data_IF_079599071346
#
_entry.id   IF_079599071346
#
_cell.length_a   1.000
_cell.length_b   1.000
_cell.length_c   1.000
_cell.angle_alpha   90.00
_cell.angle_beta   90.00
_cell.angle_gamma   90.00
#
_symmetry.space_group_name_H-M   'P 1'
#
loop_
_entity.id
_entity.type
_entity.pdbx_description
1 polymer ?
#
# COMPACT_ATOMS: atom_id res chain seq x y z
N UNK A 1 8.12 9.31 11.16
CA UNK A 1 6.43 8.79 10.90
C UNK A 1 6.42 7.67 9.65
N UNK A 2 5.33 6.85 10.07
CA UNK A 2 5.82 5.57 9.05
C UNK A 2 4.78 6.21 7.19
N UNK A 3 5.25 5.75 6.47
CA UNK A 3 4.85 6.32 5.35
C UNK A 3 3.52 5.82 4.56
N UNK A 4 3.05 6.25 3.70
CA UNK A 4 1.98 5.52 3.15
C UNK A 4 2.15 4.35 2.52
N UNK A 5 3.28 4.06 1.85
CA UNK A 5 3.83 2.70 1.00
C UNK A 5 3.70 1.84 2.56
N UNK A 6 4.76 2.40 3.79
CA UNK A 6 4.97 1.53 4.69
C UNK A 6 3.33 0.83 5.25
N UNK A 7 2.77 1.94 5.45
CA UNK A 7 1.22 1.41 5.86
C UNK A 7 0.14 0.39 4.92
N UNK A 8 0.32 0.50 3.22
CA UNK A 8 -0.43 -0.23 2.17
C UNK A 8 0.65 -1.19 2.55
N UNK A 9 1.56 -1.53 2.65
CA UNK A 9 2.65 -2.63 2.68
C UNK A 9 2.39 -3.95 3.71
N UNK A 10 1.96 -3.02 5.28
CA UNK A 10 1.70 -3.62 6.11
C UNK A 10 0.40 -4.92 5.61
N UNK A 11 -0.40 -3.99 4.97
CA UNK A 11 -1.47 -4.98 4.76
C UNK A 11 -1.41 -5.87 3.82
N UNK A 12 -0.90 -5.61 3.10
CA UNK A 12 -0.59 -6.49 1.61
C UNK A 12 0.86 -7.44 2.20
N UNK A 13 1.50 -7.36 3.11
CA UNK A 13 2.40 -8.65 3.56
C UNK A 13 1.75 -9.62 4.50
N UNK A 14 0.38 -9.36 5.00
CA UNK A 14 -0.28 -10.18 5.53
C UNK A 14 -0.80 -11.44 4.67
N UNK A 15 -0.92 -11.31 3.42
CA UNK A 15 -1.39 -11.95 2.65
C UNK A 15 -0.05 -12.72 1.67
N UNK A 16 1.23 -11.65 1.27
CA UNK A 16 2.20 -12.02 1.04
C UNK A 16 2.82 -13.40 1.97
N UNK A 17 2.37 -14.76 1.74
CA UNK A 17 2.94 -15.83 2.77
C UNK A 17 4.43 -15.98 3.12
N UNK A 18 5.15 -16.61 4.06
CA UNK A 18 6.53 -17.14 4.36
C UNK A 18 7.23 -17.81 2.81
N UNK A 19 8.06 -18.77 2.47
CA UNK A 19 8.58 -19.42 2.27
C UNK A 19 8.26 -20.86 1.87
N UNK A 20 7.88 -20.35 0.59
CA UNK A 20 7.30 -21.90 0.13
C UNK A 20 7.97 -22.27 -1.25
N UNK A 21 8.37 -23.83 -1.03
CA UNK A 21 9.13 -24.23 -2.12
C UNK A 21 8.40 -25.49 -2.72
N UNK A 22 6.89 -25.44 -3.51
CA UNK A 22 6.59 -26.75 -3.75
C UNK A 22 7.36 -27.32 -5.15
N UNK A 23 7.65 -29.23 -4.69
CA UNK A 23 8.17 -29.75 -5.60
C UNK A 23 7.82 -29.63 -7.10
N UNK A 24 6.50 -28.98 -6.89
CA UNK A 24 5.15 -29.06 -8.53
C UNK A 24 5.07 -27.76 -8.82
N UNK A 25 6.21 -26.95 -8.41
CA UNK A 25 5.99 -25.22 -8.52
C UNK A 25 6.82 -24.61 -9.54
N UNK A 26 5.74 -24.37 -10.93
CA UNK A 26 6.78 -23.74 -11.89
C UNK A 26 7.56 -22.06 -11.72
N UNK A 27 7.37 -21.95 -10.69
CA UNK A 27 7.67 -20.75 -10.43
C UNK A 27 9.28 -20.19 -9.66
N UNK A 28 9.14 -21.22 -8.91
CA UNK A 28 10.24 -21.90 -8.31
C UNK A 28 10.50 -21.61 -6.95
N UNK A 29 11.43 -21.33 -5.77
CA UNK A 29 11.23 -20.91 -4.48
C UNK A 29 10.64 -19.32 -4.18
N UNK A 30 9.90 -19.38 -3.80
CA UNK A 30 9.03 -17.78 -3.28
C UNK A 30 9.61 -17.63 -1.64
N UNK A 31 9.75 -16.18 -1.40
CA UNK A 31 9.89 -16.16 -0.22
C UNK A 31 9.38 -14.95 -0.33
N UNK A 32 8.49 -14.61 0.78
CA UNK A 32 7.76 -12.66 1.33
C UNK A 32 7.18 -11.93 -0.17
N UNK A 33 6.79 -12.68 -0.71
CA UNK A 33 5.93 -12.71 -2.20
C UNK A 33 6.52 -12.61 -3.53
N UNK A 34 7.77 -12.98 -3.45
CA UNK A 34 9.08 -12.67 -4.20
C UNK A 34 9.51 -13.86 -5.05
N UNK A 35 9.90 -14.30 -5.82
CA UNK A 35 10.07 -15.30 -6.87
C UNK A 35 11.66 -15.25 -6.80
N UNK A 36 12.36 -16.18 -6.93
CA UNK A 36 13.48 -16.67 -6.60
C UNK A 36 14.20 -15.59 -8.22
N UNK A 37 13.26 -15.37 -9.45
CA UNK A 37 13.94 -14.81 -10.69
C UNK A 37 13.97 -13.77 -10.52
N UNK A 38 12.55 -13.26 -9.81
CA UNK A 38 12.41 -11.73 -9.64
C UNK A 38 13.79 -10.91 -8.83
N UNK A 39 13.87 -12.23 -7.49
CA UNK A 39 14.82 -11.38 -6.72
C UNK A 39 16.03 -11.37 -7.30
N UNK A 40 16.75 -12.38 -7.98
CA UNK A 40 18.00 -12.15 -9.07
C UNK A 40 18.15 -11.39 -9.76
N UNK A 41 16.52 -11.43 -10.54
CA UNK A 41 16.73 -9.99 -11.74
C UNK A 41 16.75 -8.33 -10.53
N UNK A 42 16.17 -8.41 -9.72
CA UNK A 42 16.64 -6.94 -9.06
C UNK A 42 18.11 -6.95 -8.47
N UNK A 43 18.39 -7.87 -8.25
CA UNK A 43 19.48 -7.72 -7.58
C UNK A 43 20.77 -7.48 -8.64
N UNK A 44 20.71 -8.13 -9.41
CA UNK A 44 21.27 -7.79 -11.10
C UNK A 44 21.51 -6.35 -11.85
N UNK A 45 20.54 -5.85 -11.63
CA UNK A 45 19.86 -4.73 -12.15
C UNK A 45 20.39 -3.57 -11.10
N UNK A 46 20.48 -3.76 -9.91
CA UNK A 46 20.96 -3.19 -9.01
C UNK A 46 22.36 -3.23 -8.69
N UNK A 47 23.29 -4.10 -8.87
CA UNK A 47 24.20 -4.88 -9.14
C UNK A 47 24.40 -5.26 -7.07
N UNK A 48 23.51 -5.34 -6.45
CA UNK A 48 23.21 -6.26 -5.29
C UNK A 48 23.70 -7.54 -5.45
N UNK A 49 24.10 -7.86 -4.02
CA UNK A 49 24.76 -9.64 -3.70
C UNK A 49 23.66 -10.12 -3.69
N UNK A 50 22.74 -11.25 -4.26
CA UNK A 50 21.80 -12.37 -4.20
C UNK A 50 21.98 -13.37 -2.71
N UNK A 51 21.10 -12.47 -1.99
CA UNK A 51 20.85 -13.50 -0.75
C UNK A 51 20.13 -14.78 -0.70
N UNK A 52 20.48 -15.83 -0.20
CA UNK A 52 19.58 -16.93 -0.56
C UNK A 52 17.81 -16.72 -0.28
N UNK A 53 16.99 -17.27 -0.62
CA UNK A 53 15.72 -16.96 -0.74
C UNK A 53 15.31 -17.53 0.23
N UNK A 54 15.99 -18.30 1.48
CA UNK A 54 15.07 -18.83 2.63
C UNK A 54 15.57 -17.99 3.76
N UNK A 55 16.57 -17.12 3.15
CA UNK A 55 17.22 -15.86 4.69
C UNK A 55 16.58 -14.66 4.41
N UNK A 56 16.10 -14.08 3.34
CA UNK A 56 15.43 -12.93 3.26
C UNK A 56 14.74 -12.65 4.00
N UNK A 57 14.54 -11.41 4.39
CA UNK A 57 13.68 -10.49 5.65
C UNK A 57 13.50 -9.47 4.47
N UNK A 58 12.06 -8.90 5.61
CA UNK A 58 11.15 -8.16 5.13
C UNK A 58 12.01 -6.83 4.73
N UNK A 59 12.84 -5.97 5.00
CA UNK A 59 13.77 -5.08 4.75
C UNK A 59 14.47 -5.46 3.45
N UNK A 60 14.86 -6.58 3.33
CA UNK A 60 15.80 -7.13 1.80
C UNK A 60 14.90 -6.81 0.66
N UNK A 61 13.53 -7.34 0.20
CA UNK A 61 12.16 -7.16 -0.37
C UNK A 61 11.24 -5.50 -0.32
N UNK A 62 11.81 -5.41 0.28
CA UNK A 62 10.61 -3.82 1.01
C UNK A 62 11.08 -2.83 -0.25
N UNK A 63 12.55 -2.78 -0.90
CA UNK A 63 12.76 -1.82 -1.73
C UNK A 63 12.25 -2.17 -3.29
N UNK A 64 12.53 -3.06 -3.49
CA UNK A 64 11.94 -4.09 -4.85
C UNK A 64 10.00 -3.32 -5.02
N UNK A 65 9.69 -4.00 -3.95
CA UNK A 65 8.04 -3.48 -4.12
C UNK A 65 8.13 -1.62 -4.25
N UNK A 66 8.35 -1.14 -3.52
CA UNK A 66 8.90 0.21 -3.44
C UNK A 66 8.73 0.56 -4.94
N UNK A 67 10.06 0.08 -5.50
CA UNK A 67 10.16 0.80 -6.76
C UNK A 67 9.28 -0.26 -7.66
N UNK A 68 8.92 -1.30 -7.64
CA UNK A 68 8.34 -2.15 -9.32
C UNK A 68 6.62 -1.98 -8.71
N UNK A 69 6.11 -1.63 -7.50
CA UNK A 69 4.91 -1.74 -7.24
C UNK A 69 3.85 -0.29 -7.03
N UNK A 70 4.21 0.32 -5.93
CA UNK A 70 4.07 1.32 -5.43
C UNK A 70 4.08 2.66 -6.36
N UNK A 71 4.98 2.81 -7.58
CA UNK A 71 4.58 4.02 -8.47
C UNK A 71 3.55 3.72 -8.88
N UNK A 72 2.48 2.80 -9.08
CA UNK A 72 1.51 2.72 -9.89
C UNK A 72 0.07 3.34 -8.90
N UNK A 73 0.42 3.52 -7.62
CA UNK A 73 -0.50 3.80 -6.79
C UNK A 73 -0.22 4.86 -6.04
N UNK A 74 1.00 5.19 -5.99
CA UNK A 74 1.60 6.54 -5.10
C UNK A 74 0.99 7.72 -5.69
N UNK A 75 0.48 7.87 -6.79
CA UNK A 75 -0.48 9.12 -7.16
C UNK A 75 -1.07 9.34 -6.50
N UNK A 76 -2.27 8.23 -6.17
CA UNK A 76 -3.45 8.30 -6.07
C UNK A 76 -3.76 8.85 -3.93
N UNK A 77 -5.22 9.45 -3.96
CA UNK A 77 -4.96 10.26 -2.51
C UNK A 77 -5.19 9.20 -1.41
N UNK A 78 -4.54 9.15 -0.19
CA UNK A 78 -4.60 8.31 0.63
C UNK A 78 -6.02 8.05 0.99
N UNK A 79 -7.21 7.04 1.49
CA UNK A 79 -6.52 5.70 1.19
C UNK A 79 -6.59 5.34 -0.01
N UNK A 80 -7.04 5.39 -0.92
CA UNK A 80 -7.30 4.55 -2.10
C UNK A 80 -5.70 4.37 -2.82
N UNK A 81 -5.10 5.09 -2.51
CA UNK A 81 -3.40 4.45 -2.90
C UNK A 81 -3.24 3.27 -1.83
N UNK A 82 -3.36 3.05 -1.13
CA UNK A 82 -3.46 1.91 -0.34
C UNK A 82 -3.94 0.35 -1.02
N UNK A 83 -4.95 0.64 -1.30
CA UNK A 83 -5.79 -0.10 -1.71
C UNK A 83 -5.30 -0.71 -3.50
N UNK A 84 -5.05 0.27 -4.28
CA UNK A 84 -4.53 0.41 -5.35
C UNK A 84 -3.38 -0.32 -5.37
N UNK A 85 -1.96 -0.37 -4.17
CA UNK A 85 -1.11 -0.69 -4.06
C UNK A 85 -1.00 -2.34 -4.10
N UNK A 86 -1.99 -2.99 -3.02
CA UNK A 86 -2.63 -4.15 -2.51
C UNK A 86 -2.68 -5.28 -3.84
N UNK A 87 -3.81 -4.43 -4.90
CA UNK A 87 -3.94 -4.94 -6.24
C UNK A 87 -3.05 -4.72 -6.93
N UNK A 88 -2.08 -3.92 -7.04
CA UNK A 88 -0.66 -3.53 -8.12
C UNK A 88 0.31 -5.02 -7.34
N UNK A 89 0.77 -5.60 -6.42
CA UNK A 89 1.25 -6.45 -6.09
C UNK A 89 0.56 -7.84 -6.20
N UNK A 90 -1.02 -7.77 -6.01
CA UNK A 90 -1.59 -8.90 -6.32
C UNK A 90 -1.83 -9.32 -8.03
N UNK A 91 -2.30 -8.22 -8.77
CA UNK A 91 -2.83 -8.72 -9.89
C UNK A 91 -1.76 -7.58 -10.84
N UNK A 92 -0.92 -6.98 -10.49
CA UNK A 92 0.06 -6.11 -11.20
C UNK A 92 0.12 -5.07 -11.98
N UNK A 93 0.75 -4.30 -11.70
CA UNK A 93 0.15 -2.77 -12.21
C UNK A 93 -0.68 -2.78 -13.82
N UNK A 94 -0.54 -3.64 -14.70
CA UNK A 94 -1.57 -3.63 -15.66
C UNK A 94 -2.78 -3.74 -15.39
N UNK A 95 -3.55 -4.59 -14.83
CA UNK A 95 -4.53 -4.61 -13.73
C UNK A 95 -5.30 -3.62 -13.16
N UNK A 96 -4.62 -3.12 -12.90
CA UNK A 96 -4.52 -2.17 -11.76
C UNK A 96 -5.54 -1.28 -12.40
N UNK A 97 -4.47 -0.37 -13.38
CA UNK A 97 -4.57 0.35 -14.45
C UNK A 97 -6.37 0.56 -15.23
N UNK A 98 -6.35 -1.26 -15.60
CA UNK A 98 -8.01 -1.47 -16.02
C UNK A 98 -8.66 -1.05 -14.86
N UNK A 99 -8.53 -1.83 -13.50
CA UNK A 99 -9.76 -1.70 -12.66
C UNK A 99 -9.75 -0.27 -12.38
N UNK A 100 -8.56 1.17 -12.46
CA UNK A 100 -8.99 2.31 -12.55
C UNK A 100 -9.78 2.76 -13.26
N UNK A 101 -9.92 2.77 -14.53
CA UNK A 101 -10.40 2.68 -15.53
C UNK A 101 -11.96 2.70 -15.43
N UNK A 102 -12.40 1.46 -14.74
CA UNK A 102 -13.54 1.18 -14.24
C UNK A 102 -14.33 2.30 -13.03
N UNK A 103 -13.55 2.82 -12.26
CA UNK A 103 -13.89 3.33 -11.37
C UNK A 103 -14.44 4.74 -12.04
N UNK A 104 -14.94 5.30 -11.40
CA UNK A 104 -15.49 7.05 -11.45
C UNK A 104 -14.76 7.81 -10.68
N UNK A 105 -14.27 8.87 -11.32
CA UNK A 105 -13.65 9.70 -10.75
C UNK A 105 -14.54 10.69 -9.48
N UNK A 106 -15.29 10.22 -9.60
CA UNK A 106 -16.46 11.13 -8.28
C UNK A 106 -16.54 10.40 -7.01
N UNK A 107 -16.40 11.48 -6.17
CA UNK A 107 -16.72 10.72 -4.58
C UNK A 107 -15.41 11.30 -3.84
N UNK A 108 -15.37 10.76 -2.56
CA UNK A 108 -14.02 10.97 -1.74
C UNK A 108 -13.29 9.53 -1.62
N UNK A 109 -12.08 10.24 -1.53
CA UNK A 109 -11.18 8.93 -1.62
C UNK A 109 -11.65 7.43 -1.36
N UNK A 110 -12.21 7.48 -0.29
CA UNK A 110 -12.37 6.51 0.44
C UNK A 110 -13.57 5.39 -0.36
N UNK A 111 -14.69 6.04 -0.63
CA UNK A 111 -15.79 6.02 -1.72
C UNK A 111 -14.84 5.19 -3.07
N UNK A 112 -14.02 5.76 -3.42
CA UNK A 112 -13.41 5.53 -4.90
C UNK A 112 -12.91 4.18 -4.68
N UNK A 113 -11.92 3.96 -3.21
CA UNK A 113 -11.22 3.30 -2.69
C UNK A 113 -12.19 2.02 -2.76
N UNK A 114 -13.50 2.10 -2.35
CA UNK A 114 -14.40 1.20 -2.14
C UNK A 114 -15.25 0.14 -3.33
N UNK A 115 -15.00 1.62 -4.22
CA UNK A 115 -15.11 0.88 -5.47
C UNK A 115 -14.11 0.04 -6.14
N UNK A 116 -12.99 0.46 -6.21
CA UNK A 116 -11.99 -0.34 -6.48
C UNK A 116 -11.99 -1.33 -5.95
N UNK A 117 -12.17 -1.61 -4.61
CA UNK A 117 -12.34 -2.93 -4.12
C UNK A 117 -13.22 -4.02 -4.42
N UNK A 118 -14.37 -3.54 -5.47
CA UNK A 118 -15.79 -3.75 -5.69
C UNK A 118 -15.34 -4.22 -7.16
N UNK A 119 -14.06 -3.53 -7.91
CA UNK A 119 -13.89 -4.33 -9.29
C UNK A 119 -12.96 -5.15 -9.20
N UNK A 120 -11.82 -5.50 -8.22
CA UNK A 120 -11.25 -6.25 -7.87
C UNK A 120 -11.70 -7.44 -7.58
N UNK A 121 -13.10 -7.55 -6.48
CA UNK A 121 -13.83 -8.77 -6.61
C UNK A 121 -14.63 -9.18 -7.57
N UNK A 122 -15.23 -8.27 -8.68
CA UNK A 122 -15.47 -8.85 -10.14
C UNK A 122 -14.24 -9.11 -11.05
N UNK A 123 -13.06 -9.08 -11.05
CA UNK A 123 -12.09 -9.26 -11.57
C UNK A 123 -11.59 -11.05 -10.90
N UNK A 124 -12.07 -11.35 -9.51
CA UNK A 124 -11.74 -12.69 -9.32
C UNK A 124 -13.10 -13.44 -10.31
N UNK A 125 -13.72 -12.98 -9.84
CA UNK A 125 -15.52 -13.98 -10.31
C UNK A 125 -14.77 -14.22 -11.74
N UNK A 126 -14.62 -13.46 -12.62
CA UNK A 126 -14.27 -13.44 -13.92
C UNK A 126 -13.26 -14.59 -14.32
N UNK A 127 -12.38 -14.17 -13.67
CA UNK A 127 -11.38 -15.01 -13.47
C UNK A 127 -11.67 -16.53 -13.59
N UNK A 128 -12.76 -16.50 -12.46
CA UNK A 128 -13.11 -17.88 -12.17
C UNK A 128 -14.24 -18.59 -13.49
N UNK A 129 -15.29 -16.93 -14.24
CA UNK A 129 -15.83 -17.57 -15.15
C UNK A 129 -15.07 -17.72 -16.50
N UNK A 130 -13.81 -17.47 -16.32
CA UNK A 130 -13.37 -17.97 -18.00
C UNK A 130 -12.44 -19.22 -17.68
N UNK A 131 -12.17 -19.35 -16.34
CA UNK A 131 -11.94 -20.48 -15.84
C UNK A 131 -11.79 -21.38 -15.03
N UNK A 132 -13.41 -22.51 -14.79
CA UNK A 132 -13.55 -22.94 -13.66
C UNK A 132 -12.92 -23.37 -12.90
N UNK A 133 -11.99 -23.90 -13.30
CA UNK A 133 -10.51 -24.89 -12.32
C UNK A 133 -9.69 -24.17 -11.38
N UNK A 134 -10.63 -22.33 -11.40
CA UNK A 134 -9.81 -21.62 -10.23
C UNK A 134 -10.35 -21.95 -9.15
N UNK A 135 -12.31 -22.50 -9.33
CA UNK A 135 -13.05 -22.00 -8.23
C UNK A 135 -12.11 -22.32 -6.98
N UNK A 136 -11.32 -23.76 -6.86
CA UNK A 136 -10.67 -23.36 -5.33
C UNK A 136 -10.32 -22.54 -4.83
N UNK A 137 -9.72 -21.91 -5.20
CA UNK A 137 -8.78 -20.44 -4.93
C UNK A 137 -9.84 -19.18 -4.30
N UNK A 138 -11.31 -19.15 -5.30
CA UNK A 138 -11.83 -18.03 -4.92
C UNK A 138 -12.48 -17.62 -3.48
N UNK A 139 -12.89 -18.67 -2.44
CA UNK A 139 -12.87 -18.52 -1.26
C UNK A 139 -11.56 -17.55 -0.73
N UNK A 140 -10.37 -18.39 -0.97
CA UNK A 140 -8.87 -17.19 -0.13
C UNK A 140 -8.86 -16.00 -0.79
N UNK A 141 -9.57 -15.96 -2.44
CA UNK A 141 -9.14 -14.52 -2.51
C UNK A 141 -10.23 -13.48 -2.40
N UNK A 142 -12.07 -13.89 -1.56
CA UNK A 142 -12.89 -13.27 -1.34
C UNK A 142 -12.56 -13.26 0.18
N UNK A 143 -11.56 -13.87 0.80
CA UNK A 143 -11.59 -13.71 2.39
C UNK A 143 -10.03 -11.98 2.48
N UNK A 144 -9.28 -12.11 1.26
CA UNK A 144 -8.52 -10.81 0.93
C UNK A 144 -9.29 -9.41 0.79
N UNK A 145 -10.23 -9.72 0.10
CA UNK A 145 -11.00 -8.41 -0.47
C UNK A 145 -12.21 -8.05 1.02
N UNK A 146 -12.63 -9.12 1.92
CA UNK A 146 -13.17 -8.73 3.03
C UNK A 146 -12.08 -8.28 3.76
N UNK A 147 -11.25 -8.22 3.97
CA UNK A 147 -10.18 -7.81 5.36
C UNK A 147 -10.09 -6.68 4.43
N UNK A 148 -9.23 -6.06 3.23
CA UNK A 148 -9.26 -4.75 2.59
C UNK A 148 -10.73 -3.59 2.56
N UNK A 149 -11.56 -4.49 2.35
CA UNK A 149 -12.79 -3.46 3.20
C UNK A 149 -12.61 -3.05 4.88
N UNK A 150 -12.30 -4.13 5.37
CA UNK A 150 -12.02 -3.66 6.95
C UNK A 150 -10.65 -2.86 7.29
N UNK A 151 -10.16 -2.98 6.26
CA UNK A 151 -8.90 -2.46 6.55
C UNK A 151 -9.39 -1.17 6.22
N UNK A 152 -9.64 -1.06 4.83
CA UNK A 152 -10.59 0.56 4.65
C UNK A 152 -11.04 1.53 5.42
N UNK A 153 -12.34 0.32 5.92
CA UNK A 153 -13.00 0.99 6.76
C UNK A 153 -12.30 1.95 8.57
N UNK A 154 -10.95 0.97 8.67
CA UNK A 154 -9.78 1.58 9.62
C UNK A 154 -9.15 2.58 9.43
N UNK A 155 -9.08 3.32 8.20
CA UNK A 155 -8.22 3.75 7.60
C UNK A 155 -8.93 5.54 6.82
N UNK A 156 -10.31 5.26 6.81
CA UNK A 156 -11.43 5.84 6.60
C UNK A 156 -11.81 6.91 7.99
N UNK A 157 -11.95 5.71 9.13
CA UNK A 157 -12.49 6.52 10.26
C UNK A 157 -11.30 7.36 11.36
N UNK A 158 -9.92 7.15 10.70
CA UNK A 158 -9.47 8.13 10.79
C UNK A 158 -8.99 9.41 10.77
N UNK A 159 -8.81 10.54 11.59
CA UNK A 159 -9.12 12.02 11.30
C UNK A 159 -8.42 12.18 10.38
N UNK A 160 -8.47 12.59 9.22
CA UNK A 160 -7.33 13.48 8.44
C UNK A 160 -5.98 14.19 9.26
N UNK A 161 -5.12 14.02 8.87
CA UNK A 161 -4.20 14.57 9.45
C UNK A 161 -4.31 16.00 9.22
N UNK A 162 -4.45 17.20 10.15
CA UNK A 162 -4.95 18.50 10.00
C UNK A 162 -3.65 19.22 8.93
N UNK A 163 -4.05 19.92 7.92
CA UNK A 163 -2.96 20.47 7.29
C UNK A 163 -2.84 22.09 7.83
N UNK A 164 -1.88 21.89 8.75
CA UNK A 164 -1.69 23.20 9.75
C UNK A 164 -0.44 24.40 8.64
N UNK A 165 -1.07 25.76 8.47
CA UNK A 165 -0.69 26.41 7.79
C UNK A 165 0.33 27.52 9.08
N UNK A 166 1.44 27.65 9.45
CA UNK A 166 2.27 28.99 9.84
C UNK A 166 2.12 29.99 8.61
N UNK A 167 2.05 31.30 9.69
CA UNK A 167 2.83 32.19 8.81
C UNK A 167 4.16 32.62 9.20
N UNK A 168 4.87 32.93 8.12
CA UNK A 168 6.55 33.24 8.41
C UNK A 168 6.59 34.78 8.46
N UNK A 169 7.75 35.10 8.70
CA UNK A 169 7.88 36.85 8.94
C UNK A 169 7.43 37.55 8.42
N UNK A 170 7.47 37.13 7.17
CA UNK A 170 6.60 38.21 5.73
C UNK A 170 4.94 38.07 5.62
N UNK A 171 4.49 36.85 6.43
CA UNK A 171 2.95 37.05 6.55
C UNK A 171 2.47 35.50 5.98
N UNK A 172 3.33 35.31 5.08
CA UNK A 172 2.34 34.12 3.97
C UNK A 172 2.39 32.85 4.94
N UNK A 173 1.02 32.81 4.23
CA UNK A 173 0.95 31.40 4.76
C UNK A 173 2.09 29.86 4.32
N UNK A 174 2.59 29.51 4.78
CA UNK A 174 3.59 27.94 4.74
C UNK A 174 2.77 26.93 5.66
N UNK A 175 2.58 25.81 4.63
CA UNK A 175 2.25 24.44 4.66
C UNK A 175 3.54 23.91 6.08
N UNK A 176 2.95 23.81 7.01
CA UNK A 176 3.73 22.59 7.96
C UNK A 176 4.04 21.42 7.26
N UNK A 177 5.06 20.89 8.15
CA UNK A 177 5.91 19.79 7.26
C UNK A 177 5.57 18.81 8.52
N UNK A 178 5.43 18.90 9.68
CA UNK A 178 4.28 18.30 10.61
C UNK A 178 5.87 18.00 11.69
N UNK A 179 6.75 18.56 11.32
CA UNK A 179 8.11 18.32 12.63
C UNK A 179 7.61 18.89 13.64
N UNK A 180 8.17 18.63 14.95
CA UNK A 180 7.66 19.11 16.21
C UNK A 180 8.15 20.65 16.06
N UNK A 181 7.78 21.67 16.25
CA UNK A 181 8.20 23.15 15.82
C UNK A 181 7.68 24.01 16.97
N UNK A 182 7.94 25.13 17.41
CA UNK A 182 8.11 26.23 17.77
C UNK A 182 7.51 27.16 16.92
N UNK A 183 5.98 27.66 17.21
CA UNK A 183 5.69 28.73 16.54
C UNK A 183 5.39 29.84 17.96
N UNK A 184 5.69 31.31 17.73
CA UNK A 184 5.08 31.78 18.60
C UNK A 184 5.01 31.88 20.02
N UNK A 185 6.13 30.81 20.58
CA UNK A 185 5.78 30.67 21.93
C UNK A 185 4.75 29.47 22.44
N UNK A 186 4.67 28.63 21.22
CA UNK A 186 3.85 27.58 21.14
C UNK A 186 4.40 26.44 20.22
N UNK A 187 4.51 25.22 20.83
CA UNK A 187 4.91 24.16 20.46
C UNK A 187 3.92 23.19 20.47
N UNK A 188 3.91 22.69 18.89
CA UNK A 188 3.13 21.99 17.95
C UNK A 188 3.65 20.72 17.71
N UNK A 189 2.86 20.06 18.14
CA UNK A 189 2.99 18.17 18.44
C UNK A 189 1.78 17.67 17.10
N UNK A 190 2.64 16.76 16.15
CA UNK A 190 1.20 16.14 15.48
C UNK A 190 1.93 14.71 15.97
N UNK A 191 0.72 14.36 16.33
CA UNK A 191 0.48 12.74 16.26
C UNK A 191 0.34 11.42 15.47
N UNK A 192 0.93 10.50 15.18
CA UNK A 192 0.81 9.56 13.99
C UNK A 192 -0.66 9.05 13.81
N UNK A 193 -1.66 9.77 14.84
CA UNK A 193 -3.33 9.15 14.62
C UNK A 193 -3.82 10.62 14.01
N UNK A 194 -3.34 11.57 13.77
CA UNK A 194 -3.50 13.29 13.26
C UNK A 194 -3.85 13.83 14.32
N UNK A 195 -3.66 13.85 15.43
CA UNK A 195 -4.10 14.76 16.88
C UNK A 195 -2.83 15.39 17.27
N UNK A 196 -3.41 16.74 16.60
CA UNK A 196 -2.46 18.02 17.05
C UNK A 196 -2.09 18.79 18.41
N UNK A 197 -1.39 18.70 18.90
CA UNK A 197 -1.60 19.70 20.57
C UNK A 197 -0.52 20.39 20.53
N UNK A 198 -1.13 21.82 20.96
CA UNK A 198 -0.64 23.40 21.02
C UNK A 198 -0.50 22.93 22.94
N UNK A 199 1.25 23.38 22.72
CA UNK A 199 1.69 23.65 24.08
C UNK A 199 2.04 25.51 24.47
N UNK A 200 1.99 26.25 25.32
CA UNK A 200 2.68 26.95 25.48
C UNK A 200 3.91 26.66 26.14
N UNK A 201 4.67 27.21 25.59
CA UNK A 201 6.12 27.31 26.03
C UNK A 201 6.28 28.18 26.85
N UNK A 202 6.66 27.88 27.90
CA UNK A 202 7.17 28.97 29.11
C UNK A 202 7.86 30.05 28.82
#
# INVERSE_FOLDING_TARGET
>A
MTTDFEKAHKFTAKWEGGYVNHPADKGGPTNLGVTQAVWESWCRERGLPVKPMKVLILPDVLPLYEARYWPAASGLPWPMSGVAYDIAVNHGPGNLRLMLGSVPATGTPAERAARLIDAREQFFRNIVKARPSQQVFLTGWLRRVAAQRDWLAEQAARPPVPRVFLRDMAGKNVEWDGKPTIYNGTRLTLYPDGALQLERTE
#
